data_IF_751659976582
#
_entry.id   IF_751659976582
#
_cell.length_a   1.000
_cell.length_b   1.000
_cell.length_c   1.000
_cell.angle_alpha   90.00
_cell.angle_beta   90.00
_cell.angle_gamma   90.00
#
_symmetry.space_group_name_H-M   'P 1'
#
loop_
_entity.id
_entity.type
_entity.pdbx_description
1 polymer ?
#
# COMPACT_ATOMS: atom_id res chain seq x y z
N UNK A 1 23.78 22.46 -1.81
CA UNK A 1 22.17 22.52 -1.44
C UNK A 1 22.17 23.36 -2.98
N UNK A 2 21.35 22.54 -3.83
CA UNK A 2 20.41 23.66 -4.90
C UNK A 2 19.71 24.39 -4.42
N UNK A 3 19.99 25.79 -3.94
CA UNK A 3 18.88 26.47 -3.58
C UNK A 3 18.29 26.33 -4.60
N UNK A 4 16.63 26.44 -4.03
CA UNK A 4 15.60 26.65 -5.03
C UNK A 4 15.97 27.69 -5.66
N UNK A 5 16.27 28.59 -6.86
CA UNK A 5 16.40 29.62 -7.47
C UNK A 5 15.41 30.52 -7.35
N UNK A 6 15.03 31.38 -6.82
CA UNK A 6 14.17 32.45 -6.23
C UNK A 6 14.44 33.45 -7.77
N UNK A 7 13.44 33.17 -8.91
CA UNK A 7 13.44 33.96 -10.26
C UNK A 7 12.50 35.11 -9.88
N UNK A 8 13.47 36.33 -9.58
CA UNK A 8 12.51 37.22 -10.11
C UNK A 8 11.29 37.96 -10.67
N UNK A 9 11.76 37.35 -11.94
CA UNK A 9 10.31 37.21 -12.90
C UNK A 9 10.53 36.08 -13.57
N UNK A 10 9.45 35.85 -14.31
CA UNK A 10 9.37 34.38 -15.38
C UNK A 10 10.27 34.82 -16.88
N UNK A 11 11.05 36.14 -17.22
CA UNK A 11 11.97 36.26 -18.21
C UNK A 11 12.90 35.80 -17.83
N UNK A 12 13.60 36.06 -16.35
CA UNK A 12 14.73 35.46 -15.82
C UNK A 12 14.78 34.23 -15.81
N UNK A 13 13.78 33.43 -15.30
CA UNK A 13 13.13 31.82 -15.25
C UNK A 13 13.61 31.42 -16.49
N UNK A 14 13.06 31.92 -17.61
CA UNK A 14 13.30 31.21 -19.06
C UNK A 14 14.67 32.15 -19.82
N UNK A 15 15.67 32.61 -19.11
CA UNK A 15 16.75 33.18 -19.75
C UNK A 15 17.52 32.03 -18.82
N UNK A 16 17.56 31.56 -17.55
CA UNK A 16 18.67 30.81 -16.97
C UNK A 16 17.84 29.60 -17.41
N UNK A 17 17.07 28.77 -17.52
CA UNK A 17 16.31 27.48 -18.62
C UNK A 17 17.31 27.41 -19.68
N UNK A 18 17.45 28.50 -20.44
CA UNK A 18 18.24 27.66 -21.78
C UNK A 18 19.57 27.40 -21.15
N UNK A 19 20.16 27.74 -20.19
CA UNK A 19 21.37 27.73 -19.59
C UNK A 19 21.58 26.16 -19.11
N UNK A 20 20.68 26.34 -17.84
CA UNK A 20 20.27 25.25 -17.09
C UNK A 20 19.75 23.79 -17.67
N UNK A 21 19.13 24.31 -18.72
CA UNK A 21 17.86 22.39 -19.14
C UNK A 21 19.74 21.85 -20.33
N UNK A 22 20.59 22.68 -19.96
CA UNK A 22 21.94 21.60 -20.91
C UNK A 22 22.22 20.98 -20.30
N UNK A 23 22.85 21.48 -18.39
CA UNK A 23 23.03 20.62 -17.32
C UNK A 23 22.16 19.98 -16.79
N UNK A 24 21.05 19.95 -16.91
CA UNK A 24 19.86 19.33 -16.59
C UNK A 24 19.91 18.11 -17.19
N UNK A 25 20.22 17.16 -15.91
CA UNK A 25 20.18 15.81 -16.72
C UNK A 25 18.90 15.41 -16.39
N UNK A 26 19.04 13.88 -17.42
CA UNK A 26 17.39 13.39 -17.91
C UNK A 26 16.54 13.15 -16.39
N UNK A 27 15.24 13.49 -16.62
CA UNK A 27 14.36 13.81 -15.52
C UNK A 27 13.37 12.18 -15.98
N UNK A 28 12.93 11.07 -15.60
CA UNK A 28 12.40 10.38 -15.44
C UNK A 28 11.15 10.86 -15.24
N UNK A 29 9.47 10.53 -15.48
CA UNK A 29 8.88 10.84 -14.47
C UNK A 29 7.53 9.37 -14.17
N UNK A 30 7.86 9.01 -12.87
CA UNK A 30 6.90 7.78 -12.84
C UNK A 30 5.72 8.50 -12.47
N UNK A 31 4.43 7.65 -13.22
CA UNK A 31 3.12 8.03 -12.97
C UNK A 31 2.38 7.21 -11.54
N UNK A 32 2.16 8.07 -10.60
CA UNK A 32 1.45 7.75 -9.34
C UNK A 32 0.56 6.55 -9.34
N UNK A 33 -0.85 6.61 -10.28
CA UNK A 33 -1.49 5.64 -10.23
C UNK A 33 -0.89 4.38 -11.04
N UNK A 34 0.53 4.65 -11.84
CA UNK A 34 0.84 2.93 -12.04
C UNK A 34 1.85 2.37 -10.99
N UNK A 35 2.43 3.14 -10.09
CA UNK A 35 3.23 2.99 -9.67
C UNK A 35 3.01 2.76 -7.53
N UNK A 36 1.84 2.91 -7.49
CA UNK A 36 1.12 3.08 -5.92
C UNK A 36 0.70 1.70 -5.39
N UNK A 37 0.70 0.49 -6.75
CA UNK A 37 0.49 -0.92 -5.89
C UNK A 37 1.98 -1.44 -5.69
N UNK A 38 3.17 -1.14 -5.84
CA UNK A 38 4.28 -0.99 -5.25
C UNK A 38 4.55 -0.65 -3.96
N UNK A 39 3.90 0.50 -3.95
CA UNK A 39 4.08 1.46 -2.56
C UNK A 39 2.98 0.34 -1.51
N UNK A 40 2.41 0.31 -1.94
CA UNK A 40 0.80 -0.85 -1.07
C UNK A 40 1.74 -2.29 -0.85
N UNK A 41 2.30 -2.75 -1.73
CA UNK A 41 3.15 -3.74 -1.70
C UNK A 41 4.27 -3.71 -0.14
N UNK A 42 5.04 -2.75 -0.17
CA UNK A 42 6.07 -2.19 0.68
C UNK A 42 5.27 -1.81 2.02
N UNK A 43 3.73 -1.50 2.05
CA UNK A 43 3.01 -1.22 3.33
C UNK A 43 2.82 -2.44 3.42
N UNK A 44 2.40 -3.62 2.92
CA UNK A 44 1.64 -4.98 2.86
C UNK A 44 2.71 -5.86 3.66
N UNK A 45 3.99 -5.78 3.34
CA UNK A 45 5.20 -6.38 4.16
C UNK A 45 5.76 -5.97 4.89
N UNK A 46 5.63 -4.66 5.00
CA UNK A 46 5.92 -4.25 6.99
C UNK A 46 4.90 -4.99 7.72
N UNK A 47 3.69 -5.21 7.30
CA UNK A 47 3.04 -6.06 8.03
C UNK A 47 3.18 -7.30 8.51
N UNK A 48 3.62 -8.03 8.06
CA UNK A 48 3.93 -9.43 7.83
C UNK A 48 5.67 -9.69 7.65
N UNK A 49 6.41 -9.24 7.63
CA UNK A 49 7.81 -9.02 8.00
C UNK A 49 8.02 -9.05 9.75
N UNK A 50 8.09 -10.34 9.74
CA UNK A 50 8.22 -10.64 11.29
C UNK A 50 9.88 -11.08 11.35
N UNK A 51 10.76 -10.71 12.13
CA UNK A 51 10.38 -10.29 13.50
C UNK A 51 10.39 -8.89 13.75
N UNK A 52 10.55 -7.92 12.29
CA UNK A 52 10.41 -6.60 12.57
C UNK A 52 8.84 -5.95 13.27
N UNK A 53 8.34 -6.57 12.74
CA UNK A 53 6.73 -6.26 13.57
C UNK A 53 6.11 -7.43 14.41
N UNK A 54 5.78 -6.67 15.93
CA UNK A 54 5.61 -7.67 17.00
C UNK A 54 3.95 -8.42 16.34
N UNK A 55 3.99 -9.90 16.75
CA UNK A 55 2.65 -10.19 16.07
C UNK A 55 1.53 -9.81 17.27
N UNK A 56 0.65 -9.38 16.84
CA UNK A 56 -0.67 -8.57 17.48
C UNK A 56 -0.88 -9.72 18.43
N UNK A 57 -1.31 -9.41 19.63
CA UNK A 57 -1.24 -10.65 20.65
C UNK A 57 -2.78 -11.94 20.32
N UNK A 58 -3.72 -11.11 19.99
CA UNK A 58 -5.20 -11.59 19.18
C UNK A 58 -4.58 -12.84 17.98
N UNK A 59 -3.42 -12.46 17.45
CA UNK A 59 -2.77 -13.56 16.52
C UNK A 59 -1.94 -14.87 17.24
N UNK A 60 -1.81 -14.32 18.58
CA UNK A 60 -1.09 -15.29 19.49
C UNK A 60 -2.29 -16.09 20.69
N UNK A 61 -3.20 -15.92 20.51
CA UNK A 61 -4.43 -16.67 21.39
C UNK A 61 -5.61 -17.18 20.32
N UNK A 62 -6.35 -17.95 20.80
CA UNK A 62 -7.52 -18.63 20.38
C UNK A 62 -8.57 -17.91 20.35
N UNK A 63 -9.32 -17.64 19.34
CA UNK A 63 -10.86 -16.72 19.42
C UNK A 63 -11.81 -17.32 19.27
N UNK A 64 -12.83 -18.00 20.77
CA UNK A 64 -13.63 -18.65 21.27
C UNK A 64 -15.21 -18.47 21.32
N UNK A 65 -15.33 -16.89 20.87
CA UNK A 65 -16.55 -16.23 20.63
C UNK A 65 -17.12 -16.92 19.15
N UNK A 66 -18.28 -16.01 19.01
CA UNK A 66 -18.50 -16.72 17.30
C UNK A 66 -18.20 -15.35 16.62
N UNK A 67 -18.31 -15.38 14.48
CA UNK A 67 -17.36 -14.34 14.37
C UNK A 67 -19.26 -13.11 14.35
N UNK A 68 -19.83 -13.08 14.17
CA UNK A 68 -21.07 -12.47 13.90
C UNK A 68 -21.53 -11.51 15.51
N UNK A 69 -20.41 -11.66 16.33
CA UNK A 69 -20.87 -10.65 17.43
C UNK A 69 -21.10 -9.48 17.19
N UNK A 70 -22.10 -8.75 17.64
CA UNK A 70 -22.90 -7.61 17.21
C UNK A 70 -21.81 -6.58 17.84
N UNK A 71 -21.21 -5.36 17.61
CA UNK A 71 -20.77 -4.47 18.40
C UNK A 71 -21.74 -3.97 19.64
N UNK A 72 -20.91 -4.16 20.39
CA UNK A 72 -20.78 -4.08 22.05
C UNK A 72 -20.25 -2.62 22.79
N UNK A 73 -20.70 -1.56 23.72
CA UNK A 73 -20.19 -1.09 24.61
C UNK A 73 -18.94 -1.58 25.07
N UNK A 74 -17.86 -1.14 25.25
CA UNK A 74 -16.87 -0.92 25.90
C UNK A 74 -16.73 -0.50 27.44
N UNK A 75 -15.93 -0.39 28.56
CA UNK A 75 -15.59 -0.41 29.65
C UNK A 75 -15.26 0.84 29.47
N UNK A 76 -14.95 1.86 28.78
CA UNK A 76 -14.38 3.61 28.20
C UNK A 76 -15.60 3.72 27.72
N UNK A 77 -17.07 3.49 26.89
CA UNK A 77 -17.88 3.80 26.57
C UNK A 77 -17.81 3.60 25.11
N UNK A 78 -16.82 3.43 24.57
CA UNK A 78 -16.46 3.66 23.07
C UNK A 78 -17.24 1.91 22.71
N UNK A 79 -17.17 1.64 21.64
CA UNK A 79 -17.94 0.72 20.80
C UNK A 79 -17.33 0.03 19.70
N UNK A 80 -17.27 -1.84 19.76
CA UNK A 80 -16.49 -2.40 19.16
C UNK A 80 -16.78 -3.42 19.05
N UNK A 81 -16.44 -4.53 17.72
CA UNK A 81 -17.06 -6.18 18.51
C UNK A 81 -15.97 -6.83 18.97
N UNK A 82 -16.27 -7.39 20.13
CA UNK A 82 -15.63 -7.59 21.34
C UNK A 82 -15.54 -9.19 20.99
N UNK A 83 -14.09 -9.67 20.70
CA UNK A 83 -13.80 -11.14 20.44
C UNK A 83 -12.75 -11.41 22.40
N UNK A 84 -13.27 -12.60 22.27
CA UNK A 84 -12.92 -13.37 23.59
C UNK A 84 -11.31 -14.09 22.87
N UNK A 85 -10.86 -13.76 23.16
CA UNK A 85 -9.27 -14.73 23.45
C UNK A 85 -8.95 -15.76 24.84
N UNK A 86 -8.83 -16.49 24.18
CA UNK A 86 -8.33 -18.07 25.16
C UNK A 86 -6.63 -17.66 25.07
N UNK A 87 -6.25 -16.76 26.15
CA UNK A 87 -4.47 -16.73 25.89
C UNK A 87 -4.13 -17.52 26.92
N UNK A 88 -4.70 -18.32 27.50
CA UNK A 88 -4.14 -19.48 28.63
C UNK A 88 -3.22 -20.92 28.02
N UNK A 89 -3.37 -20.84 26.67
CA UNK A 89 -2.60 -21.49 25.51
C UNK A 89 -2.11 -21.22 24.58
N UNK A 90 -0.89 -21.29 24.91
CA UNK A 90 -0.25 -19.58 23.76
C UNK A 90 -0.44 -20.91 22.09
N UNK A 91 -0.58 -19.89 21.39
CA UNK A 91 -0.70 -20.37 19.76
C UNK A 91 1.24 -20.85 19.23
N UNK A 92 0.87 -21.33 18.34
CA UNK A 92 2.35 -21.34 17.74
C UNK A 92 1.68 -20.19 16.95
N UNK A 93 3.05 -19.54 16.11
CA UNK A 93 2.89 -18.36 14.70
C UNK A 93 2.47 -19.41 13.67
N UNK A 94 2.56 -20.65 13.51
CA UNK A 94 2.43 -21.30 12.12
C UNK A 94 0.69 -21.44 12.20
N UNK A 95 0.30 -20.67 12.60
CA UNK A 95 -1.82 -20.82 13.13
C UNK A 95 -2.27 -20.40 11.50
N UNK A 96 -1.43 -19.88 10.55
CA UNK A 96 -1.67 -19.10 8.91
C UNK A 96 -2.08 -20.73 8.47
N UNK A 97 -1.25 -21.82 8.63
CA UNK A 97 -1.91 -22.67 7.63
C UNK A 97 -3.12 -23.73 8.29
N UNK A 98 -3.29 -23.32 9.35
CA UNK A 98 -4.56 -23.22 10.10
C UNK A 98 -5.83 -22.74 10.83
N UNK A 99 -6.38 -21.64 9.71
CA UNK A 99 -7.46 -20.60 10.41
C UNK A 99 -8.78 -21.18 10.99
N UNK A 100 -9.03 -22.29 11.05
CA UNK A 100 -9.83 -23.04 11.86
C UNK A 100 -9.62 -23.12 13.24
N UNK A 101 -8.10 -23.64 12.99
CA UNK A 101 -7.61 -24.07 14.90
C UNK A 101 -7.83 -22.45 15.28
N UNK A 102 -7.38 -21.75 15.22
CA UNK A 102 -7.46 -20.25 15.56
C UNK A 102 -9.13 -19.53 16.05
N UNK A 103 -9.83 -19.76 14.88
CA UNK A 103 -10.82 -19.16 15.17
C UNK A 103 -12.04 -20.07 14.66
N UNK A 104 -12.17 -21.15 15.90
CA UNK A 104 -13.02 -22.47 15.28
C UNK A 104 -14.56 -22.41 14.92
N UNK A 105 -14.89 -21.28 15.54
CA UNK A 105 -16.21 -20.65 15.73
C UNK A 105 -16.62 -20.21 14.62
N UNK A 106 -15.43 -19.48 13.42
CA UNK A 106 -15.58 -18.77 12.09
C UNK A 106 -16.60 -20.01 11.17
N UNK A 107 -17.84 -19.16 10.58
CA UNK A 107 -18.56 -19.91 9.93
C UNK A 107 -18.04 -20.58 8.43
N UNK A 108 -16.67 -20.48 8.18
CA UNK A 108 -15.90 -20.42 7.06
C UNK A 108 -14.19 -19.97 7.00
N UNK A 109 -13.40 -21.26 6.43
CA UNK A 109 -12.02 -20.56 6.80
C UNK A 109 -11.81 -18.77 6.16
N UNK A 110 -13.10 -18.95 4.65
CA UNK A 110 -12.90 -17.18 4.54
C UNK A 110 -12.87 -16.03 5.63
N UNK A 111 -14.06 -16.20 6.54
CA UNK A 111 -14.22 -15.78 7.36
C UNK A 111 -13.04 -15.54 8.68
N UNK A 112 -12.67 -16.70 9.29
CA UNK A 112 -11.43 -16.61 9.85
C UNK A 112 -9.99 -15.79 9.06
N UNK A 113 -9.62 -16.16 7.72
CA UNK A 113 -8.70 -15.26 6.76
C UNK A 113 -8.61 -14.29 7.06
N UNK A 114 -10.24 -13.90 6.62
CA UNK A 114 -10.41 -12.39 6.75
C UNK A 114 -10.06 -11.77 7.67
N UNK A 115 -10.51 -12.20 9.13
CA UNK A 115 -10.62 -11.26 10.24
C UNK A 115 -8.98 -11.55 10.56
N UNK A 116 -8.22 -12.71 10.53
CA UNK A 116 -6.96 -12.79 10.52
C UNK A 116 -5.88 -11.87 9.84
N UNK A 117 -6.20 -11.18 8.49
CA UNK A 117 -5.71 -10.34 8.39
C UNK A 117 -5.95 -8.92 8.62
N UNK A 118 -7.36 -8.33 8.56
CA UNK A 118 -7.47 -7.52 9.67
C UNK A 118 -6.94 -7.42 10.85
N UNK A 119 -6.44 -7.89 11.02
CA UNK A 119 -5.92 -8.20 13.11
C UNK A 119 -4.35 -7.49 12.11
N UNK A 120 -3.68 -8.77 11.07
CA UNK A 120 -2.28 -8.57 11.45
C UNK A 120 -2.10 -6.99 10.05
N UNK A 121 -2.96 -6.16 9.62
CA UNK A 121 -2.80 -4.96 8.59
C UNK A 121 -3.03 -4.10 9.90
N UNK A 122 -3.64 -4.12 11.53
CA UNK A 122 -3.64 -3.42 12.26
C UNK A 122 -2.39 -2.63 13.05
N UNK A 123 -2.35 -1.44 13.63
CA UNK A 123 -1.39 -0.48 14.65
C UNK A 123 -0.10 -0.25 13.72
N UNK A 124 1.21 0.47 14.34
CA UNK A 124 2.28 0.63 13.51
C UNK A 124 2.31 1.15 12.52
N UNK A 125 0.86 1.83 11.71
CA UNK A 125 0.93 2.69 10.69
C UNK A 125 1.95 4.37 10.43
N UNK A 126 2.10 4.97 11.39
CA UNK A 126 2.90 5.77 11.38
C UNK A 126 4.09 5.39 10.97
N UNK A 127 4.96 4.28 11.70
CA UNK A 127 6.67 4.59 11.52
C UNK A 127 6.86 3.33 9.93
N UNK A 128 5.54 2.89 9.65
CA UNK A 128 5.33 2.13 8.31
C UNK A 128 5.21 3.27 7.15
N UNK A 129 4.13 4.00 7.32
CA UNK A 129 4.41 4.78 6.17
C UNK A 129 5.09 6.18 5.96
N UNK A 130 5.99 6.53 7.25
CA UNK A 130 7.37 7.08 7.13
C UNK A 130 8.55 6.60 6.57
N UNK A 131 8.72 4.93 6.97
CA UNK A 131 9.43 4.80 6.21
C UNK A 131 9.54 4.56 5.07
N UNK A 132 8.28 4.16 4.24
CA UNK A 132 7.77 4.09 2.68
C UNK A 132 7.94 5.71 2.12
N UNK A 133 7.63 6.88 2.94
CA UNK A 133 7.94 7.82 2.31
C UNK A 133 8.79 8.61 2.68
N UNK A 134 10.24 7.90 3.35
CA UNK A 134 11.56 7.95 3.54
C UNK A 134 12.12 7.47 2.09
N UNK A 135 11.53 6.39 1.70
CA UNK A 135 11.96 5.32 0.43
C UNK A 135 11.62 6.42 -0.75
N UNK A 136 10.49 7.09 -0.83
CA UNK A 136 10.36 7.67 -1.61
C UNK A 136 11.21 8.67 -1.80
N UNK A 137 11.36 9.75 -0.49
CA UNK A 137 12.19 10.71 -0.49
C UNK A 137 13.46 10.72 -0.91
N UNK A 138 14.52 9.55 -0.24
CA UNK A 138 15.76 9.21 -1.06
C UNK A 138 16.18 9.34 -2.58
N UNK A 139 15.70 7.49 -2.77
CA UNK A 139 15.52 7.99 -3.73
C UNK A 139 14.91 8.35 -5.37
N UNK A 140 13.48 8.96 -5.02
CA UNK A 140 13.31 9.77 -6.06
C UNK A 140 13.25 11.38 -6.03
N UNK A 141 14.11 11.98 -4.70
CA UNK A 141 13.82 13.17 -4.67
C UNK A 141 15.15 14.02 -3.60
N UNK A 142 15.90 12.73 -3.45
CA UNK A 142 17.56 13.48 -3.18
C UNK A 142 18.52 12.76 -4.11
N UNK A 143 18.09 12.04 -4.87
CA UNK A 143 19.21 11.97 -6.38
C UNK A 143 19.42 13.54 -6.94
N UNK A 144 18.48 14.72 -6.59
CA UNK A 144 19.37 16.09 -6.80
C UNK A 144 20.05 16.47 -6.95
N UNK A 145 20.82 16.24 -5.64
CA UNK A 145 21.46 16.24 -4.75
C UNK A 145 22.71 15.65 -4.72
N UNK A 146 22.94 14.62 -5.56
CA UNK A 146 24.32 13.94 -5.55
C UNK A 146 24.21 13.98 -7.35
N UNK A 147 23.56 14.52 -7.79
CA UNK A 147 24.33 14.67 -9.31
C UNK A 147 25.50 15.58 -9.49
N UNK A 148 26.57 14.53 -8.73
CA UNK A 148 27.60 15.41 -8.62
C UNK A 148 29.00 15.63 -10.41
N UNK A 149 27.80 14.19 -11.03
CA UNK A 149 28.08 14.10 -12.52
C UNK A 149 27.30 14.88 -13.25
N UNK A 150 27.94 15.68 -14.44
CA UNK A 150 26.63 16.05 -15.28
C UNK A 150 26.05 14.87 -16.26
N UNK A 151 25.14 14.79 -16.42
CA UNK A 151 24.60 13.63 -16.73
C UNK A 151 23.54 12.64 -16.03
N UNK A 152 23.89 12.73 -14.74
CA UNK A 152 23.32 11.90 -13.45
C UNK A 152 21.64 11.98 -13.73
N UNK A 153 20.96 10.72 -13.67
CA UNK A 153 19.39 10.44 -13.98
C UNK A 153 18.60 10.84 -12.68
N UNK A 154 17.57 11.57 -13.13
CA UNK A 154 16.72 11.86 -11.85
C UNK A 154 15.78 11.00 -12.15
N UNK A 155 14.93 10.87 -11.13
CA UNK A 155 13.56 9.95 -10.83
C UNK A 155 12.54 10.77 -10.38
N UNK A 156 11.39 10.82 -11.05
CA UNK A 156 10.55 11.98 -9.97
C UNK A 156 8.63 11.27 -10.24
N UNK A 157 8.39 11.51 -9.10
CA UNK A 157 6.72 11.55 -9.58
C UNK A 157 5.88 12.44 -10.06
N UNK A 158 4.97 12.05 -10.86
CA UNK A 158 4.08 12.64 -11.53
C UNK A 158 2.80 12.05 -11.11
N UNK A 159 1.42 12.89 -11.19
CA UNK A 159 0.07 12.16 -11.30
C UNK A 159 -0.08 12.39 -12.62
N UNK A 160 -0.75 11.86 -13.17
CA UNK A 160 -1.28 11.92 -14.78
C UNK A 160 -0.13 12.89 -15.41
N UNK A 161 -0.19 13.86 -15.96
CA UNK A 161 0.73 14.56 -16.84
C UNK A 161 1.72 16.00 -15.42
N UNK A 162 0.97 15.99 -14.15
CA UNK A 162 1.29 16.86 -13.47
C UNK A 162 2.74 16.61 -12.19
N UNK A 163 3.68 17.06 -12.46
CA UNK A 163 4.84 16.49 -11.51
C UNK A 163 4.52 16.51 -9.75
N UNK A 164 4.73 15.70 -9.12
CA UNK A 164 4.17 15.88 -7.91
C UNK A 164 5.46 17.20 -7.28
N UNK A 165 4.40 17.88 -6.24
CA UNK A 165 5.60 19.36 -6.12
C UNK A 165 5.50 18.77 -4.09
N UNK A 166 4.88 18.10 -3.53
CA UNK A 166 4.26 17.89 -2.27
C UNK A 166 4.34 16.22 -1.87
N UNK A 167 5.20 15.60 -1.09
CA UNK A 167 3.79 14.61 -0.19
C UNK A 167 4.62 14.40 1.34
N UNK A 168 3.79 13.93 2.38
CA UNK A 168 3.87 13.31 3.12
C UNK A 168 3.25 12.90 3.56
N UNK A 169 2.99 12.89 5.38
CA UNK A 169 2.17 11.84 6.12
C UNK A 169 0.82 13.28 6.92
N UNK A 170 -0.13 12.22 6.66
CA UNK A 170 -1.29 13.00 7.41
C UNK A 170 -1.86 12.70 8.17
N UNK A 171 -2.40 13.17 9.81
CA UNK A 171 -2.85 12.45 10.90
C UNK A 171 -4.39 13.11 10.81
N UNK A 172 -5.56 12.16 11.13
CA UNK A 172 -6.99 12.61 11.60
C UNK A 172 -7.32 11.42 11.82
N UNK A 173 -8.62 11.68 11.52
CA UNK A 173 -9.98 10.39 12.27
C UNK A 173 -10.61 9.94 10.31
N UNK A 174 -10.61 9.10 10.76
CA UNK A 174 -12.08 8.15 10.12
C UNK A 174 -13.24 7.97 10.59
N UNK A 175 -14.44 7.85 9.66
CA UNK A 175 -15.91 7.83 10.09
C UNK A 175 -15.92 6.12 9.69
N UNK A 176 -15.48 5.41 10.88
CA UNK A 176 -15.89 4.25 11.01
C UNK A 176 -17.13 3.63 11.98
N UNK A 177 -17.77 2.47 11.24
CA UNK A 177 -19.39 2.27 12.19
C UNK A 177 -19.00 1.50 13.73
N UNK A 178 -19.63 1.13 14.18
CA UNK A 178 -18.87 0.10 15.74
C UNK A 178 -18.70 -1.21 14.85
N UNK A 179 -20.00 -2.01 14.53
CA UNK A 179 -19.57 -3.02 13.72
C UNK A 179 -18.16 -3.15 13.00
N UNK A 180 -17.30 -2.46 12.50
CA UNK A 180 -16.24 -2.75 11.76
C UNK A 180 -14.92 -2.07 12.85
N UNK A 181 -15.24 -2.05 14.04
CA UNK A 181 -14.08 -1.59 14.95
C UNK A 181 -13.59 -2.88 15.44
N UNK A 182 -12.63 -3.82 16.13
CA UNK A 182 -12.54 -4.43 16.78
C UNK A 182 -11.69 -4.49 18.11
N UNK A 183 -12.30 -4.89 18.95
CA UNK A 183 -11.58 -5.23 20.76
C UNK A 183 -11.84 -6.85 20.48
N UNK A 184 -10.38 -6.80 21.55
CA UNK A 184 -10.28 -8.50 22.40
C UNK A 184 -10.44 -8.25 23.81
N UNK A 185 -10.55 -9.18 24.66
CA UNK A 185 -10.71 -9.52 25.91
C UNK A 185 -9.70 -11.05 26.28
N UNK A 186 -9.10 -10.71 27.08
CA UNK A 186 -8.19 -11.40 27.64
C UNK A 186 -8.74 -12.84 28.37
N UNK A 187 -8.83 -13.79 28.05
CA UNK A 187 -9.46 -14.79 29.33
C UNK A 187 -8.82 -14.98 30.49
N UNK A 188 -7.55 -14.96 30.59
CA UNK A 188 -6.75 -14.82 31.41
C UNK A 188 -7.14 -13.76 32.79
N UNK A 189 -6.96 -12.38 32.39
CA UNK A 189 -7.21 -11.43 33.11
C UNK A 189 -8.45 -10.61 32.80
N UNK A 190 -9.42 -10.65 31.97
CA UNK A 190 -10.21 -10.02 31.37
C UNK A 190 -9.31 -8.91 30.62
N UNK A 191 -8.51 -8.27 30.51
CA UNK A 191 -8.17 -6.88 30.18
C UNK A 191 -8.66 -7.36 28.81
N UNK A 192 -8.92 -5.46 28.24
CA UNK A 192 -9.24 -5.79 26.79
C UNK A 192 -8.30 -4.76 26.16
N UNK A 193 -7.56 -5.15 24.80
CA UNK A 193 -6.56 -5.28 23.86
C UNK A 193 -7.78 -4.59 22.81
N UNK A 194 -7.53 -3.55 22.33
CA UNK A 194 -8.10 -2.59 20.75
C UNK A 194 -7.45 -2.81 19.80
N UNK A 195 -8.09 -2.89 18.98
CA UNK A 195 -7.88 -2.98 17.52
C UNK A 195 -7.37 -1.29 17.27
N UNK A 196 -6.94 -0.86 16.32
CA UNK A 196 -6.86 0.05 15.81
C UNK A 196 -8.17 1.39 15.95
N UNK A 197 -7.35 3.12 16.11
CA UNK A 197 -7.80 3.64 16.56
C UNK A 197 -8.61 4.25 15.45
N UNK A 198 -9.62 4.50 14.71
CA UNK A 198 -10.20 5.59 14.12
C UNK A 198 -10.09 6.86 14.16
N UNK A 199 -9.65 7.80 15.37
CA UNK A 199 -9.54 8.57 15.70
C UNK A 199 -8.00 9.40 15.35
N UNK A 200 -7.15 8.36 15.39
CA UNK A 200 -5.57 8.40 15.47
C UNK A 200 -5.18 7.84 14.13
N UNK A 201 -5.66 8.32 13.19
CA UNK A 201 -5.50 7.67 11.61
C UNK A 201 -4.55 8.21 10.85
N UNK A 202 -3.68 7.51 9.89
CA UNK A 202 -2.92 7.85 9.31
C UNK A 202 -2.66 7.76 7.25
N UNK A 203 -2.51 8.32 6.85
CA UNK A 203 -2.36 8.48 5.46
C UNK A 203 -1.27 9.15 4.69
N UNK A 204 -0.75 8.36 3.31
CA UNK A 204 0.31 9.26 2.64
C UNK A 204 -0.36 10.43 1.38
N UNK A 205 -0.22 11.86 1.83
CA UNK A 205 -0.72 12.71 0.64
C UNK A 205 0.43 13.01 -0.26
N UNK A 206 -0.34 13.03 -1.62
CA UNK A 206 0.40 13.80 -2.61
C UNK A 206 -0.06 15.35 -2.87
N UNK A 207 0.87 15.87 -3.17
CA UNK A 207 0.44 17.35 -4.29
C UNK A 207 0.62 17.75 -5.00
N UNK A 208 0.33 17.77 -6.64
CA UNK A 208 0.85 18.14 -7.82
C UNK A 208 0.88 19.42 -7.79
N UNK A 209 1.77 20.09 -8.65
CA UNK A 209 2.02 21.06 -8.96
C UNK A 209 0.85 22.18 -9.12
N UNK A 210 0.24 21.74 -9.70
CA UNK A 210 -1.11 22.61 -10.09
C UNK A 210 -2.30 22.78 -8.39
N UNK A 211 -1.56 21.86 -7.40
CA UNK A 211 -1.90 22.17 -6.16
C UNK A 211 -3.39 20.91 -6.17
N UNK A 212 -3.49 19.92 -6.98
CA UNK A 212 -4.05 18.59 -7.16
C UNK A 212 -3.96 17.87 -5.56
N UNK A 213 -4.52 16.96 -5.02
CA UNK A 213 -4.06 16.11 -4.02
C UNK A 213 -4.95 14.99 -3.79
N UNK A 214 -3.47 14.12 -3.98
CA UNK A 214 -3.68 12.27 -4.14
C UNK A 214 -3.92 11.64 -2.81
N UNK A 215 -4.61 11.01 -2.00
CA UNK A 215 -4.10 10.13 -0.99
C UNK A 215 -4.00 8.72 -1.12
N UNK A 216 -2.91 8.09 -0.63
CA UNK A 216 -2.26 6.79 -0.69
C UNK A 216 -3.08 6.50 0.59
N UNK A 217 -4.28 5.66 0.79
CA UNK A 217 -4.64 5.06 1.82
C UNK A 217 -4.53 3.66 2.07
N UNK A 218 -3.93 3.17 2.91
CA UNK A 218 -3.24 1.95 3.44
C UNK A 218 -3.87 1.22 5.11
N UNK A 219 -4.59 2.03 5.68
CA UNK A 219 -5.11 1.82 7.18
C UNK A 219 -6.47 1.47 7.31
N UNK A 220 -7.55 1.72 6.13
CA UNK A 220 -8.70 1.18 6.45
C UNK A 220 -9.07 -0.23 6.19
N UNK A 221 -8.00 -0.78 5.76
CA UNK A 221 -8.61 -2.81 5.72
C UNK A 221 -8.66 -3.14 7.20
N UNK A 222 -7.61 -2.67 8.44
CA UNK A 222 -8.88 -3.13 9.76
C UNK A 222 -10.04 -2.56 9.92
N UNK A 223 -10.72 -1.97 9.81
CA UNK A 223 -11.78 -0.95 9.90
C UNK A 223 -12.76 -1.32 8.36
N UNK A 224 -12.44 -2.90 7.83
CA UNK A 224 -13.67 -3.78 7.13
C UNK A 224 -13.45 -3.08 5.60
N UNK A 225 -12.90 -1.50 5.32
CA UNK A 225 -12.80 -0.70 4.23
C UNK A 225 -12.11 -1.85 2.98
N UNK A 226 -12.50 -2.89 2.36
CA UNK A 226 -12.01 -4.04 1.53
C UNK A 226 -11.29 -4.09 -0.05
N UNK A 227 -11.01 -2.44 0.08
CA UNK A 227 -9.98 -1.96 -1.46
C UNK A 227 -8.66 -2.81 -0.89
N UNK A 228 -8.73 -3.49 -2.29
CA UNK A 228 -6.95 -4.30 -2.57
C UNK A 228 -6.51 -3.90 -3.70
N UNK A 229 -5.30 -3.72 -3.67
CA UNK A 229 -4.65 -4.06 -4.88
C UNK A 229 -3.92 -5.15 -4.92
N UNK A 230 -3.91 -5.59 -7.00
CA UNK A 230 -2.71 -6.95 -6.99
C UNK A 230 -1.62 -6.16 -7.23
N UNK A 231 -0.67 -7.06 -6.47
CA UNK A 231 0.51 -6.60 -6.35
C UNK A 231 1.81 -7.30 -7.09
N UNK A 232 1.20 -8.56 -7.51
CA UNK A 232 2.13 -9.55 -7.77
C UNK A 232 2.76 -9.04 -9.19
N UNK A 233 2.31 -8.38 -10.29
CA UNK A 233 2.95 -7.97 -11.68
C UNK A 233 3.49 -6.50 -11.03
N UNK A 234 3.85 -5.90 -9.80
CA UNK A 234 4.67 -4.90 -9.54
C UNK A 234 6.02 -5.19 -8.69
N UNK A 235 6.25 -6.58 -8.07
CA UNK A 235 7.52 -7.22 -7.64
C UNK A 235 8.10 -7.79 -8.28
N UNK A 236 9.58 -7.90 -8.90
CA UNK A 236 10.19 -8.75 -9.76
C UNK A 236 10.56 -10.02 -8.75
N UNK A 237 10.67 -10.81 -9.54
CA UNK A 237 10.64 -12.46 -8.95
C UNK A 237 12.03 -12.46 -8.39
N UNK A 238 12.73 -11.47 -9.10
CA UNK A 238 14.52 -11.47 -7.58
C UNK A 238 14.32 -10.65 -7.35
N UNK A 239 13.32 -9.90 -6.77
CA UNK A 239 13.66 -8.73 -5.68
C UNK A 239 14.34 -10.03 -4.73
N UNK A 240 15.41 -9.30 -3.82
CA UNK A 240 15.81 -10.23 -2.90
C UNK A 240 14.77 -9.98 -1.76
N UNK A 241 13.84 -11.13 -1.61
CA UNK A 241 12.65 -10.78 0.08
C UNK A 241 14.07 -11.68 1.03
N UNK A 242 13.93 -11.37 2.15
CA UNK A 242 14.35 -12.52 2.71
C UNK A 242 14.64 -13.48 2.73
N UNK A 243 15.45 -14.21 2.62
CA UNK A 243 15.96 -15.02 2.35
C UNK A 243 15.28 -16.52 2.51
N UNK A 244 14.32 -16.40 3.59
CA UNK A 244 13.27 -17.48 4.03
C UNK A 244 12.20 -17.21 4.31
N UNK A 245 12.02 -15.93 3.76
CA UNK A 245 10.07 -16.10 3.66
C UNK A 245 10.07 -15.53 1.49
N UNK A 246 9.95 -16.15 1.00
CA UNK A 246 8.75 -15.64 -0.18
C UNK A 246 7.69 -15.38 0.15
N UNK A 247 7.53 -14.11 0.71
CA UNK A 247 6.49 -13.17 0.55
C UNK A 247 5.79 -12.60 -0.49
N UNK A 248 5.09 -13.26 -1.65
CA UNK A 248 4.35 -13.08 -2.27
C UNK A 248 2.59 -12.52 -1.99
N UNK A 249 2.79 -11.11 -1.69
CA UNK A 249 1.84 -10.70 -1.14
C UNK A 249 0.92 -10.34 -2.49
N UNK A 250 0.50 -11.65 -2.73
CA UNK A 250 -0.64 -10.95 -4.26
C UNK A 250 -1.68 -9.63 -4.43
N UNK A 251 -2.18 -9.75 -3.14
CA UNK A 251 -2.97 -9.05 -3.09
C UNK A 251 -2.72 -7.89 -1.81
N UNK A 252 -2.49 -6.53 -1.68
CA UNK A 252 -2.28 -5.12 -0.60
C UNK A 252 -3.38 -4.53 -0.39
N UNK A 253 -4.23 -4.16 1.26
CA UNK A 253 -4.72 -3.59 1.00
C UNK A 253 -4.35 -2.15 0.75
N UNK A 254 -5.02 -1.34 -0.20
CA UNK A 254 -5.11 0.23 -0.29
C UNK A 254 -6.02 0.68 -1.14
N UNK A 255 -5.97 1.97 -1.16
CA UNK A 255 -7.09 2.69 -1.92
C UNK A 255 -6.15 4.13 -2.19
N UNK A 256 -6.07 4.30 -3.80
CA UNK A 256 -5.63 5.35 -4.34
C UNK A 256 -6.71 6.52 -4.37
N UNK A 257 -6.81 7.64 -3.20
CA UNK A 257 -8.47 8.49 -3.18
C UNK A 257 -7.71 9.50 -4.18
N UNK A 258 -8.02 9.46 -5.33
CA UNK A 258 -8.25 10.88 -5.96
C UNK A 258 -9.41 11.62 -6.38
N UNK A 259 -9.34 13.10 -7.27
CA UNK A 259 -10.23 13.84 -6.88
C UNK A 259 -11.60 13.15 -7.54
N UNK A 260 -11.72 12.46 -8.37
CA UNK A 260 -13.09 11.52 -9.10
C UNK A 260 -13.65 10.42 -7.98
N UNK A 261 -13.25 10.02 -7.12
CA UNK A 261 -13.34 8.64 -6.23
C UNK A 261 -14.30 10.14 -4.84
N UNK A 262 -12.90 10.67 -4.33
CA UNK A 262 -13.21 11.81 -3.41
C UNK A 262 -14.47 12.90 -3.69
N UNK A 263 -15.28 13.14 -4.93
CA UNK A 263 -16.02 13.36 -5.51
C UNK A 263 -17.28 12.36 -5.60
N UNK A 264 -16.94 11.30 -5.59
CA UNK A 264 -18.27 10.34 -5.84
C UNK A 264 -18.84 9.58 -4.29
N UNK A 265 -17.54 9.68 -3.30
CA UNK A 265 -17.91 9.01 -2.01
C UNK A 265 -17.75 10.27 -0.98
N UNK A 266 -18.95 9.43 0.28
CA UNK A 266 -18.88 10.37 1.18
C UNK A 266 -17.77 10.84 1.98
N UNK A 267 -17.20 11.66 2.52
CA UNK A 267 -15.79 12.43 3.22
C UNK A 267 -15.75 11.06 4.27
N UNK A 268 -14.89 10.38 4.34
CA UNK A 268 -14.28 9.40 5.49
C UNK A 268 -13.35 10.21 5.96
N UNK A 269 -12.07 10.37 5.76
CA UNK A 269 -10.97 11.12 6.61
C UNK A 269 -11.43 12.80 7.32
N UNK A 270 -10.85 12.82 8.28
CA UNK A 270 -11.30 14.68 8.70
C UNK A 270 -9.88 14.68 9.07
N UNK A 271 -9.41 15.24 8.59
CA UNK A 271 -7.71 15.85 8.64
C UNK A 271 -7.21 16.56 10.11
N UNK A 272 -6.86 16.31 10.75
CA UNK A 272 -6.08 17.09 12.13
C UNK A 272 -4.68 17.98 11.62
N UNK A 273 -3.41 17.42 11.30
CA UNK A 273 -2.62 17.66 11.04
C UNK A 273 -1.78 16.89 9.68
N UNK A 274 -1.13 17.57 9.10
CA UNK A 274 -0.32 17.02 8.22
C UNK A 274 0.98 17.45 8.11
N UNK A 275 2.01 16.60 7.71
CA UNK A 275 4.11 17.18 7.75
C UNK A 275 4.42 16.58 6.81
N UNK A 276 4.84 18.24 5.84
CA UNK A 276 5.84 17.52 4.57
C UNK A 276 7.27 16.85 4.78
N UNK A 277 7.09 15.71 4.15
CA UNK A 277 8.75 15.24 3.89
C UNK A 277 9.66 15.63 3.23
N UNK A 278 9.24 16.60 2.15
CA UNK A 278 10.12 17.59 0.83
C UNK A 278 10.22 18.72 1.41
N UNK A 279 9.77 19.40 2.48
CA UNK A 279 9.57 20.82 3.08
C UNK A 279 10.59 21.04 3.81
N UNK A 280 10.82 19.44 4.99
CA UNK A 280 11.51 19.39 6.07
C UNK A 280 12.90 19.23 6.02
N UNK A 281 13.52 20.15 6.41
CA UNK A 281 15.03 20.94 6.40
C UNK A 281 15.94 20.38 7.62
N UNK A 282 15.20 19.19 8.27
CA UNK A 282 15.89 18.70 8.98
C UNK A 282 15.72 17.44 8.50
N UNK A 283 14.57 16.62 8.11
CA UNK A 283 14.78 15.50 7.34
C UNK A 283 15.89 15.41 5.76
N UNK A 284 15.68 16.52 5.40
CA UNK A 284 17.21 16.80 4.09
C UNK A 284 18.20 16.25 4.21
N UNK A 285 18.84 16.95 5.52
CA UNK A 285 20.28 16.41 6.24
C UNK A 285 20.15 15.08 6.72
N UNK A 286 19.14 14.86 7.33
CA UNK A 286 19.04 13.22 7.40
C UNK A 286 19.27 12.18 6.41
N UNK A 287 18.43 12.49 5.60
CA UNK A 287 18.31 11.62 4.42
C UNK A 287 19.71 11.16 3.48
N UNK A 288 20.65 12.53 3.26
CA UNK A 288 21.70 12.27 3.16
C UNK A 288 22.84 11.72 3.51
N UNK A 289 22.90 11.52 5.20
CA UNK A 289 23.40 10.56 5.71
C UNK A 289 22.93 9.05 5.26
N UNK A 290 21.54 9.03 5.44
CA UNK A 290 20.77 7.71 5.60
C UNK A 290 21.12 7.34 4.36
N UNK A 291 21.42 7.24 3.31
CA UNK A 291 21.08 7.33 1.55
C UNK A 291 22.72 6.74 1.76
N UNK A 292 23.52 7.39 1.96
CA UNK A 292 25.06 7.04 1.95
C UNK A 292 25.35 5.48 2.72
N UNK A 293 24.87 5.68 3.73
CA UNK A 293 25.16 4.09 4.59
C UNK A 293 24.30 3.30 3.96
N UNK A 294 23.05 3.48 3.56
CA UNK A 294 22.31 2.39 3.10
C UNK A 294 22.60 1.57 1.34
N UNK A 295 23.11 2.75 0.40
CA UNK A 295 23.64 2.27 -1.22
C UNK A 295 24.73 1.41 -0.89
N UNK A 296 25.90 1.73 -0.16
CA UNK A 296 27.53 1.17 -0.37
C UNK A 296 27.72 0.57 0.25
N UNK A 297 27.84 0.30 1.48
CA UNK A 297 27.69 -0.78 3.03
C UNK A 297 26.74 -2.20 3.01
N UNK A 298 26.53 -2.53 2.09
CA UNK A 298 25.47 -4.03 1.95
C UNK A 298 26.38 -5.21 2.67
N UNK A 299 27.85 -4.75 2.75
CA UNK A 299 28.98 -5.52 3.49
C UNK A 299 29.14 -5.58 4.91
N UNK A 300 29.18 -4.36 5.02
CA UNK A 300 30.28 -3.74 6.31
C UNK A 300 29.03 -2.92 7.15
N UNK A 301 27.92 -2.58 6.43
CA UNK A 301 27.01 -1.48 6.86
C UNK A 301 27.02 -1.32 8.48
N UNK A 302 27.58 -0.40 8.69
CA UNK A 302 27.27 0.63 10.00
C UNK A 302 25.50 1.04 10.26
N UNK A 303 24.55 0.48 11.08
CA UNK A 303 23.74 1.26 10.80
C UNK A 303 23.49 2.77 11.46
N UNK A 304 22.74 3.36 10.77
CA UNK A 304 22.49 4.55 11.12
C UNK A 304 22.43 4.87 12.62
N UNK A 305 23.04 5.69 13.15
CA UNK A 305 23.37 6.29 14.80
C UNK A 305 21.86 6.85 15.20
N UNK A 306 21.64 6.63 16.73
CA UNK A 306 20.44 7.53 17.26
C UNK A 306 20.10 9.25 16.70
N UNK A 307 21.89 9.25 16.62
CA UNK A 307 21.56 10.71 15.82
C UNK A 307 21.18 11.23 14.56
N UNK A 308 21.24 10.23 13.95
CA UNK A 308 21.13 10.38 12.62
C UNK A 308 19.73 10.33 12.19
N UNK A 309 18.65 9.24 13.27
CA UNK A 309 17.54 9.07 13.14
C UNK A 309 16.54 9.82 13.91
N UNK A 310 17.22 10.64 14.82
CA UNK A 310 16.62 11.60 15.72
C UNK A 310 15.94 12.37 15.07
N UNK A 311 16.25 13.04 13.83
CA UNK A 311 15.04 14.16 12.68
C UNK A 311 13.91 13.17 12.27
N UNK A 312 14.18 12.37 12.11
CA UNK A 312 12.37 10.93 11.84
C UNK A 312 11.98 10.65 12.98
N UNK A 313 12.50 10.41 14.17
CA UNK A 313 11.74 10.61 15.19
C UNK A 313 11.08 12.23 15.61
N UNK A 314 11.83 12.68 15.91
CA UNK A 314 10.39 14.32 15.72
C UNK A 314 9.72 14.67 15.20
N UNK A 315 10.13 14.20 13.44
CA UNK A 315 8.74 14.32 12.55
C UNK A 315 7.97 13.20 13.14
N UNK A 316 7.52 11.77 13.57
CA UNK A 316 6.81 10.98 13.89
C UNK A 316 6.37 11.44 14.84
N UNK A 317 7.10 11.74 16.02
CA UNK A 317 6.56 12.59 17.18
C UNK A 317 5.66 13.74 17.30
N UNK A 318 5.38 14.24 16.18
CA UNK A 318 5.15 15.79 15.88
C UNK A 318 4.11 15.31 15.39
N UNK A 319 3.93 14.10 14.56
CA UNK A 319 2.93 13.75 14.12
C UNK A 319 1.75 13.50 15.15
N UNK A 320 1.73 12.15 15.69
CA UNK A 320 1.42 11.43 16.78
C UNK A 320 1.20 12.19 18.15
N UNK A 321 1.84 13.07 18.34
CA UNK A 321 1.26 14.30 19.56
C UNK A 321 2.02 13.13 20.55
N UNK A 322 2.74 12.20 20.89
CA UNK A 322 3.23 11.17 22.07
C UNK A 322 4.43 11.16 21.52
N UNK A 323 5.51 10.51 22.96
CA UNK A 323 6.76 10.30 22.26
C UNK A 323 6.57 8.46 21.54
N UNK A 324 7.46 8.00 20.38
CA UNK A 324 7.82 7.05 20.23
C UNK A 324 8.27 6.07 20.86
N UNK A 325 7.31 4.97 21.18
CA UNK A 325 8.11 3.61 21.87
C UNK A 325 9.18 3.11 21.07
N UNK A 326 9.95 2.17 22.00
CA UNK A 326 11.01 1.30 21.38
C UNK A 326 11.00 0.35 19.89
N UNK A 327 9.72 0.01 19.94
CA UNK A 327 9.09 -0.78 18.90
C UNK A 327 9.15 -0.04 17.61
N UNK A 328 8.23 1.10 18.11
CA UNK A 328 8.33 2.34 16.55
C UNK A 328 9.26 2.61 16.04
N UNK A 329 10.44 2.70 17.53
CA UNK A 329 11.58 3.56 16.87
C UNK A 329 12.44 2.35 15.87
N UNK A 330 12.36 0.96 16.25
CA UNK A 330 12.95 -0.12 16.28
C UNK A 330 12.34 -0.21 14.33
N UNK A 331 11.25 -0.40 14.83
CA UNK A 331 10.45 -0.83 13.54
C UNK A 331 10.42 0.12 12.27
N UNK A 332 10.70 1.89 12.18
CA UNK A 332 10.92 2.46 11.48
C UNK A 332 12.43 2.42 10.44
N UNK A 333 13.17 2.10 11.75
CA UNK A 333 14.83 1.93 11.43
C UNK A 333 15.33 0.78 10.28
N UNK A 334 13.79 -0.19 11.17
CA UNK A 334 14.54 -1.51 9.87
C UNK A 334 14.33 -1.37 8.59
N UNK A 335 12.45 -0.92 8.41
CA UNK A 335 11.50 -0.55 7.29
C UNK A 335 12.09 0.77 6.59
N UNK A 336 12.57 1.34 7.19
CA UNK A 336 13.31 2.29 6.34
C UNK A 336 14.18 2.15 5.39
N UNK A 337 15.51 1.36 6.20
CA UNK A 337 16.46 0.37 5.37
C UNK A 337 16.03 -0.42 4.11
N UNK A 338 14.83 -1.58 4.22
CA UNK A 338 14.58 -2.08 3.41
C UNK A 338 13.49 -1.48 2.55
N UNK A 339 13.23 -0.53 2.98
CA UNK A 339 11.75 -0.17 1.74
C UNK A 339 13.33 0.75 0.85
N UNK A 340 13.88 1.47 1.77
CA UNK A 340 14.99 2.12 0.78
C UNK A 340 15.93 1.00 -0.17
N UNK A 341 16.07 0.20 0.09
CA UNK A 341 16.76 -0.91 -0.82
C UNK A 341 15.80 -1.55 -2.27
N UNK A 342 14.57 -1.50 -1.27
CA UNK A 342 13.56 -2.32 -2.52
C UNK A 342 13.52 -1.26 -3.52
N UNK A 343 13.11 0.23 -3.20
CA UNK A 343 12.82 1.22 -4.17
C UNK A 343 14.40 1.29 -4.72
N UNK A 344 15.20 1.20 -4.13
CA UNK A 344 16.71 1.38 -5.58
C UNK A 344 16.93 0.31 -5.92
N UNK A 345 16.59 -0.88 -5.51
CA UNK A 345 16.44 -1.85 -6.43
C UNK A 345 15.78 -2.16 -7.93
N UNK A 346 14.36 -1.87 -7.50
CA UNK A 346 13.76 -1.19 -8.97
C UNK A 346 13.95 -0.31 -9.50
N UNK A 347 14.14 0.91 -9.26
CA UNK A 347 14.80 2.06 -9.68
C UNK A 347 16.00 1.55 -10.79
N UNK A 348 17.20 1.48 -9.93
CA UNK A 348 18.41 1.24 -10.90
C UNK A 348 18.72 0.20 -10.94
N UNK A 349 18.85 -1.19 -10.42
CA UNK A 349 19.50 -2.55 -10.12
C UNK A 349 18.69 -3.66 -11.34
N UNK A 350 17.54 -3.37 -11.11
CA UNK A 350 16.49 -4.42 -12.27
C UNK A 350 16.12 -3.87 -13.39
N UNK A 351 17.12 -3.52 -13.91
CA UNK A 351 17.04 -2.71 -15.52
C UNK A 351 15.53 -2.07 -15.48
N UNK A 352 15.27 -1.13 -14.28
CA UNK A 352 14.16 0.09 -14.15
C UNK A 352 12.71 -0.95 -14.52
N UNK A 353 12.63 -2.14 -13.54
CA UNK A 353 11.34 -2.80 -13.85
C UNK A 353 10.05 -2.32 -13.80
N UNK A 354 10.28 -1.23 -13.35
CA UNK A 354 8.88 -0.28 -12.98
C UNK A 354 8.28 0.37 -14.30
N UNK A 355 9.32 0.57 -15.15
CA UNK A 355 8.69 0.51 -16.63
C UNK A 355 8.34 -0.36 -17.39
N UNK A 356 7.97 -1.95 -16.59
CA UNK A 356 7.32 -3.02 -17.58
C UNK A 356 6.15 -3.13 -16.25
N UNK A 357 6.03 -2.22 -15.43
CA UNK A 357 4.43 -2.40 -14.61
C UNK A 357 3.21 -1.83 -15.36
N UNK A 358 2.02 -2.83 -15.09
CA UNK A 358 0.99 -2.79 -15.83
C UNK A 358 0.18 -0.94 -15.29
N UNK A 359 -0.21 -0.58 -16.52
CA UNK A 359 -0.29 0.68 -16.60
C UNK A 359 -2.20 0.92 -15.98
N UNK A 360 -2.47 0.12 -15.80
CA UNK A 360 -3.75 -0.10 -14.85
C UNK A 360 -3.51 -0.77 -14.15
N UNK A 361 -3.45 -0.64 -12.62
CA UNK A 361 -3.51 -1.53 -11.38
C UNK A 361 -5.01 -2.07 -11.34
N UNK A 362 -4.56 -3.71 -11.13
CA UNK A 362 -6.12 -4.35 -11.06
C UNK A 362 -6.56 -4.04 -9.23
N UNK A 363 -7.92 -4.00 -9.36
CA UNK A 363 -8.47 -3.43 -8.30
C UNK A 363 -9.28 -4.40 -7.56
N UNK A 364 -9.51 -4.82 -6.37
CA UNK A 364 -10.50 -5.56 -6.11
C UNK A 364 -10.93 -5.19 -4.77
N UNK A 365 -12.12 -6.42 -4.43
CA UNK A 365 -13.03 -5.44 -3.52
C UNK A 365 -12.83 -7.09 -2.15
N UNK A 366 -12.15 -7.42 -1.16
CA UNK A 366 -12.46 -8.37 -0.24
C UNK A 366 -13.56 -8.44 0.50
N UNK A 367 -14.67 -8.81 -0.13
CA UNK A 367 -15.79 -8.94 1.15
C UNK A 367 -16.25 -9.66 1.86
N UNK A 368 -16.86 -9.44 3.08
CA UNK A 368 -16.91 -9.87 3.93
C UNK A 368 -18.05 -11.11 3.71
N UNK A 369 -17.53 -12.13 3.68
CA UNK A 369 -18.11 -13.59 3.37
C UNK A 369 -19.21 -13.82 4.09
N UNK A 370 -19.39 -13.15 5.62
CA UNK A 370 -20.60 -13.62 6.24
C UNK A 370 -21.72 -12.13 6.01
N UNK A 371 -21.46 -11.68 5.37
CA UNK A 371 -22.25 -10.41 4.58
C UNK A 371 -23.11 -11.40 2.92
N UNK A 372 -22.39 -12.12 2.64
CA UNK A 372 -23.22 -13.10 1.09
C UNK A 372 -23.91 -13.67 1.32
N UNK A 373 -24.56 -14.41 2.07
CA UNK A 373 -25.14 -15.79 2.79
C UNK A 373 -26.56 -15.41 2.94
N UNK A 374 -27.24 -14.35 2.62
CA UNK A 374 -28.34 -13.62 2.73
C UNK A 374 -29.50 -14.25 1.60
N UNK A 375 -28.84 -13.71 0.41
CA UNK A 375 -29.30 -13.56 -0.86
C UNK A 375 -30.17 -15.09 -1.42
N UNK A 376 -29.94 -16.22 -0.54
CA UNK A 376 -30.59 -17.17 -1.46
C UNK A 376 -31.82 -17.73 -0.95
N UNK A 377 -32.60 -16.95 -0.17
CA UNK A 377 -33.90 -17.46 0.61
C UNK A 377 -35.12 -16.14 -0.14
N UNK A 378 -35.75 -16.64 -0.54
CA UNK A 378 -37.08 -15.41 -0.82
C UNK A 378 -37.69 -15.14 0.09
N UNK A 379 -37.48 -13.70 0.34
CA UNK A 379 -38.60 -12.39 0.54
C UNK A 379 -38.53 -11.51 0.84
N UNK A 380 -38.29 -10.37 0.06
CA UNK A 380 -39.07 -9.08 0.60
C UNK A 380 -38.22 -8.89 1.89
N UNK A 381 -36.90 -8.16 2.19
CA UNK A 381 -36.34 -7.47 2.80
C UNK A 381 -35.71 -6.61 2.45
N UNK A 382 -35.42 -5.25 1.71
CA UNK A 382 -34.72 -4.84 0.94
C UNK A 382 -33.78 -4.08 2.49
N UNK A 383 -33.25 -5.04 2.98
CA UNK A 383 -32.37 -4.88 4.45
C UNK A 383 -30.91 -4.71 4.33
N UNK A 384 -30.49 -3.88 3.81
CA UNK A 384 -28.79 -3.12 4.73
C UNK A 384 -27.97 -4.26 3.50
N UNK A 385 -28.02 -4.45 2.66
CA UNK A 385 -26.15 -3.53 2.51
C UNK A 385 -26.50 -1.99 2.29
N UNK A 386 -25.60 -1.47 2.99
CA UNK A 386 -25.21 -0.43 3.39
C UNK A 386 -25.27 0.26 1.87
N UNK A 387 -26.32 1.44 1.56
CA UNK A 387 -26.65 2.40 0.78
C UNK A 387 -24.91 2.97 0.42
N UNK A 388 -24.29 3.42 1.60
CA UNK A 388 -23.08 3.67 1.64
C UNK A 388 -22.07 2.92 0.40
N UNK A 389 -22.17 1.72 0.63
CA UNK A 389 -21.15 0.86 -0.38
C UNK A 389 -21.65 0.90 -1.58
N UNK A 390 -22.77 0.97 -1.74
CA UNK A 390 -23.41 0.48 -3.34
C UNK A 390 -22.87 1.89 -4.23
N UNK A 391 -22.75 2.98 -3.52
CA UNK A 391 -22.15 3.86 -4.10
C UNK A 391 -20.57 4.18 -4.80
N UNK A 392 -20.05 3.80 -3.35
CA UNK A 392 -18.70 3.01 -4.26
C UNK A 392 -18.48 1.89 -5.11
N UNK A 393 -18.99 1.20 -5.35
CA UNK A 393 -19.28 -0.50 -6.18
C UNK A 393 -19.96 0.66 -7.50
N UNK A 394 -20.84 0.91 -7.41
CA UNK A 394 -21.43 1.93 -8.82
C UNK A 394 -20.41 3.01 -9.27
N UNK A 395 -19.48 4.01 -8.44
CA UNK A 395 -18.42 4.98 -8.49
C UNK A 395 -17.15 4.43 -9.17
N UNK A 396 -16.85 2.66 -8.65
CA UNK A 396 -15.89 2.25 -9.26
C UNK A 396 -15.84 1.63 -10.66
N UNK A 397 -16.99 0.77 -10.27
CA UNK A 397 -17.82 -0.18 -11.87
C UNK A 397 -18.66 0.87 -12.72
N UNK A 398 -18.94 1.87 -12.69
CA UNK A 398 -19.47 2.46 -13.36
C UNK A 398 -19.00 3.19 -14.61
N UNK A 399 -17.82 3.82 -13.94
CA UNK A 399 -16.75 4.09 -15.17
C UNK A 399 -15.92 3.45 -15.62
N UNK A 400 -15.81 2.03 -15.49
CA UNK A 400 -15.66 1.26 -16.38
C UNK A 400 -16.57 1.41 -17.40
N UNK A 401 -18.10 1.04 -16.99
CA UNK A 401 -18.64 0.92 -18.28
C UNK A 401 -18.80 2.41 -19.25
N UNK A 402 -18.37 3.20 -18.73
CA UNK A 402 -18.60 4.87 -19.72
C UNK A 402 -17.29 4.81 -20.66
N UNK A 403 -16.34 3.97 -20.01
CA UNK A 403 -15.00 4.21 -20.68
C UNK A 403 -15.27 2.82 -21.98
N UNK A 404 -15.95 1.39 -21.31
CA UNK A 404 -16.32 0.66 -22.41
C UNK A 404 -16.95 1.29 -23.84
N UNK A 405 -18.19 1.68 -23.47
CA UNK A 405 -18.89 2.75 -24.16
C UNK A 405 -18.63 3.26 -25.38
N UNK A 406 -17.60 4.13 -24.59
CA UNK A 406 -16.69 5.19 -25.38
C UNK A 406 -15.62 4.45 -26.58
N UNK A 407 -15.36 3.51 -26.37
CA UNK A 407 -13.96 2.63 -26.91
C UNK A 407 -14.92 1.65 -28.05
N UNK A 408 -16.08 1.26 -27.33
CA UNK A 408 -17.14 0.83 -28.40
C UNK A 408 -17.47 1.37 -29.59
N UNK A 409 -17.94 2.54 -29.16
CA UNK A 409 -18.74 3.31 -30.16
C UNK A 409 -17.66 4.25 -31.32
N UNK A 410 -16.33 4.33 -30.25
CA UNK A 410 -15.10 4.37 -31.48
C UNK A 410 -14.62 3.54 -32.54
N UNK A 411 -14.93 2.16 -32.28
CA UNK A 411 -14.52 1.48 -32.77
C UNK A 411 -15.65 0.73 -33.91
N UNK A 412 -16.69 1.26 -33.86
CA UNK A 412 -17.90 1.24 -34.98
C UNK A 412 -17.46 1.98 -36.15
N UNK A 413 -16.78 2.02 -36.86
CA UNK A 413 -16.23 3.00 -38.14
C UNK A 413 -15.19 2.32 -38.84
N UNK A 414 -14.50 1.18 -38.41
CA UNK A 414 -13.41 0.26 -39.09
C UNK A 414 -13.63 -1.08 -39.34
N UNK A 415 -14.52 -2.34 -39.70
CA UNK A 415 -14.70 -3.61 -40.21
C UNK A 415 -14.91 -3.96 -41.04
N UNK A 416 -13.55 -3.89 -41.54
CA UNK A 416 -13.24 -4.45 -42.74
C UNK A 416 -12.49 -5.64 -43.33
N UNK A 417 -10.88 -5.12 -41.72
CA UNK A 417 -9.85 -6.06 -41.99
C UNK A 417 -10.03 -7.46 -41.12
N UNK A 418 -10.27 -6.98 -40.12
CA UNK A 418 -10.25 -8.57 -39.00
C UNK A 418 -10.70 -9.37 -38.91
N UNK A 419 -11.66 -9.81 -40.18
CA UNK A 419 -12.12 -10.87 -40.14
C UNK A 419 -11.19 -11.91 -41.38
N UNK A 420 -10.54 -11.38 -41.91
CA UNK A 420 -9.35 -11.98 -42.81
C UNK A 420 -8.04 -12.61 -41.65
N UNK A 421 -7.96 -11.88 -40.94
CA UNK A 421 -6.62 -12.40 -39.96
C UNK A 421 -7.05 -13.67 -38.90
N UNK A 422 -8.24 -13.56 -38.53
CA UNK A 422 -8.75 -14.60 -37.42
C UNK A 422 -8.68 -16.23 -38.21
N UNK A 423 -9.47 -16.06 -39.76
CA UNK A 423 -9.32 -17.44 -40.42
C UNK A 423 -7.78 -17.96 -40.76
N UNK A 424 -6.31 -17.35 -40.59
CA UNK A 424 -5.61 -17.91 -40.89
C UNK A 424 -4.67 -18.04 -40.02
N UNK A 425 -4.79 -17.55 -38.88
CA UNK A 425 -4.13 -17.85 -37.66
C UNK A 425 -4.39 -19.43 -36.50
N UNK A 426 -5.77 -19.49 -36.92
CA UNK A 426 -5.92 -20.70 -36.34
C UNK A 426 -5.64 -22.20 -36.59
N UNK A 427 -5.35 -22.28 -38.03
CA UNK A 427 -4.80 -23.38 -38.87
C UNK A 427 -3.24 -23.66 -38.69
N UNK A 428 -2.64 -22.75 -38.30
CA UNK A 428 -0.96 -23.12 -38.72
C UNK A 428 -0.54 -23.19 -36.78
N UNK A 429 -1.48 -22.44 -36.08
CA UNK A 429 -0.32 -22.72 -34.66
C UNK A 429 -1.15 -23.30 -33.94
N UNK A 430 -1.89 -24.81 -34.43
CA UNK A 430 -2.75 -25.56 -32.93
C UNK A 430 -1.65 -26.67 -33.14
N UNK A 431 -0.95 -27.35 -33.89
CA UNK A 431 -0.01 -28.20 -34.26
C UNK A 431 1.07 -28.10 -33.66
N UNK A 432 2.17 -26.52 -33.52
CA UNK A 432 3.00 -26.23 -33.05
C UNK A 432 2.78 -26.49 -31.75
N UNK A 433 1.42 -25.49 -30.61
CA UNK A 433 1.34 -26.10 -29.42
C UNK A 433 1.25 -27.21 -29.07
N UNK A 434 0.69 -28.72 -29.30
CA UNK A 434 0.52 -29.54 -29.17
C UNK A 434 1.82 -30.24 -28.96
N UNK A 435 2.84 -29.95 -29.93
CA UNK A 435 4.15 -30.78 -29.94
C UNK A 435 4.80 -30.23 -28.65
N UNK A 436 4.49 -28.75 -28.42
CA UNK A 436 5.66 -28.38 -27.33
C UNK A 436 5.28 -28.97 -25.87
N UNK A 437 3.46 -28.62 -25.77
CA UNK A 437 3.13 -29.65 -24.20
C UNK A 437 3.76 -31.39 -24.32
N UNK A 438 3.60 -31.59 -25.56
CA UNK A 438 3.84 -33.43 -25.08
C UNK A 438 5.68 -33.73 -25.37
N UNK A 439 6.53 -32.56 -25.48
CA UNK A 439 7.87 -32.98 -25.36
C UNK A 439 8.08 -32.41 -23.95
N UNK A 440 7.33 -31.24 -23.32
CA UNK A 440 7.38 -30.88 -21.77
C UNK A 440 7.07 -32.17 -20.82
N UNK A 441 5.79 -32.71 -21.29
CA UNK A 441 5.72 -33.78 -20.29
C UNK A 441 6.71 -34.96 -20.24
N UNK A 442 7.09 -35.42 -21.43
CA UNK A 442 7.73 -36.08 -21.85
C UNK A 442 9.16 -36.43 -21.07
N UNK A 443 9.97 -34.63 -21.03
CA UNK A 443 11.08 -34.47 -20.24
C UNK A 443 10.45 -34.52 -18.49
N UNK A 444 9.38 -34.01 -18.45
CA UNK A 444 9.12 -34.10 -16.95
C UNK A 444 9.21 -36.20 -16.59
N UNK A 445 8.90 -37.09 -17.63
CA UNK A 445 8.72 -38.10 -17.36
C UNK A 445 10.51 -39.10 -17.02
N UNK A 446 11.13 -38.07 -17.78
CA UNK A 446 12.77 -38.59 -17.60
C UNK A 446 13.99 -38.32 -15.94
N UNK A 447 12.81 -37.20 -15.94
CA UNK A 447 13.74 -36.68 -14.70
C UNK A 447 13.22 -37.38 -13.31
#
# INVERSE_FOLDING_TARGET
MVLTRSYCSTKCQKLDWRRHRVNCGQTDQINLEEFYPFLSWMHASSHVMMPIKPPHPALMARIVNNPGVPATQLPDGSWARLFELDDTQPMSPMILLNPMKWFSRAQSPKVARKLFRRITYSGYQLPILTAIATAIFTEMYTTTSGAEAPGDRRIRLRYRSVPISDFGIAVGSVKVAPQDRLAFRKKSDGSIIRGQDPDDHYWIYFTTAKGEEIILECGMFPFNMCGVVDTDPYVPPNMPTYPEADVRIGYAPSLLIERVIRKGTPTLHTERKRLSILRNPQLHRAVKVFAKTYIEDLDDGVPPTAAELKPFYNYMEALSRRPLNITEKHMFRNLASIHGFSMHYILCQCNQEWRNFPKEPQLGIEYDASEMDISNGENTLTGIVPRRMRGWNEAIYGYGWVLTVIVALGFWRSSSVFAFIEAIGGLLLAPIYVMINFASYLLGMLM
#
